data_IF_598976593888
#
_entry.id   IF_598976593888
#
_cell.length_a   1.000
_cell.length_b   1.000
_cell.length_c   1.000
_cell.angle_alpha   90.00
_cell.angle_beta   90.00
_cell.angle_gamma   90.00
#
_symmetry.space_group_name_H-M   'P 1'
#
loop_
_entity.id
_entity.type
_entity.pdbx_description
1 polymer ?
#
# COMPACT_ATOMS: atom_id res chain seq x y z
N UNK A 1 -13.56 8.38 19.77
CA UNK A 1 -13.46 8.41 18.26
C UNK A 1 -14.28 7.67 17.43
N UNK A 2 -14.87 7.83 16.86
CA UNK A 2 -16.47 7.00 16.43
C UNK A 2 -16.69 7.02 14.79
N UNK A 3 -16.96 8.35 14.36
CA UNK A 3 -17.64 8.06 12.77
C UNK A 3 -16.84 9.13 12.18
N UNK A 4 -16.20 9.92 12.11
CA UNK A 4 -15.86 10.89 11.02
C UNK A 4 -14.51 10.36 10.84
N UNK A 5 -13.61 10.19 11.84
CA UNK A 5 -12.20 10.00 11.79
C UNK A 5 -12.22 8.33 10.73
N UNK A 6 -13.25 7.48 10.97
CA UNK A 6 -12.95 6.45 10.70
C UNK A 6 -13.37 6.63 9.53
N UNK A 7 -14.37 7.44 8.60
CA UNK A 7 -15.16 7.91 7.24
C UNK A 7 -14.14 8.18 6.55
N UNK A 8 -13.43 9.32 7.40
CA UNK A 8 -12.05 9.60 6.71
C UNK A 8 -11.00 8.47 6.27
N UNK A 9 -10.68 7.66 7.60
CA UNK A 9 -9.92 6.64 7.36
C UNK A 9 -10.42 5.60 6.17
N UNK A 10 -11.40 5.34 6.15
CA UNK A 10 -12.02 4.60 5.44
C UNK A 10 -11.87 5.33 4.00
N UNK A 11 -12.17 5.97 3.83
CA UNK A 11 -11.74 6.71 2.14
C UNK A 11 -10.17 6.86 2.06
N UNK A 12 -9.22 7.41 2.57
CA UNK A 12 -7.84 7.06 2.39
C UNK A 12 -7.55 5.70 2.01
N UNK A 13 -8.40 4.30 2.78
CA UNK A 13 -7.50 3.11 2.56
C UNK A 13 -8.66 2.69 1.24
N UNK A 14 -9.49 3.46 0.75
CA UNK A 14 -10.48 3.28 -0.40
C UNK A 14 -9.12 3.81 -1.81
N UNK A 15 -8.99 5.06 -1.60
CA UNK A 15 -8.36 5.12 -2.47
C UNK A 15 -6.85 4.54 -2.59
N UNK A 16 -6.30 4.15 -1.48
CA UNK A 16 -5.21 3.17 -1.38
C UNK A 16 -5.13 1.91 -1.79
N UNK A 17 -6.24 1.31 -1.64
CA UNK A 17 -6.48 0.07 -2.36
C UNK A 17 -6.93 0.28 -3.44
N UNK A 18 -7.68 1.02 -4.18
CA UNK A 18 -7.78 0.95 -5.54
C UNK A 18 -6.48 1.46 -6.15
N UNK A 19 -5.74 2.43 -6.18
CA UNK A 19 -4.31 2.83 -6.57
C UNK A 19 -3.29 1.18 -6.35
N UNK A 20 -3.50 0.32 -5.07
CA UNK A 20 -2.74 -0.95 -5.30
C UNK A 20 -2.87 -1.85 -6.27
N UNK A 21 -4.90 -2.22 -6.61
CA UNK A 21 -5.08 -2.57 -7.39
C UNK A 21 -4.43 -2.80 -9.09
N UNK A 22 -4.79 -0.74 -9.22
CA UNK A 22 -4.42 -0.51 -10.47
C UNK A 22 -3.21 -0.09 -11.00
N UNK A 23 -2.92 -0.10 -10.38
CA UNK A 23 -1.09 0.34 -10.11
C UNK A 23 0.03 -1.02 -9.79
N UNK A 24 -0.38 -1.48 -9.26
CA UNK A 24 0.47 -2.32 -9.00
C UNK A 24 0.81 -4.30 -10.06
N UNK A 25 1.55 -3.86 -10.49
CA UNK A 25 2.17 -4.65 -11.59
C UNK A 25 1.99 -6.14 -11.32
N UNK A 26 1.98 -6.42 -10.02
CA UNK A 26 1.86 -7.70 -9.89
C UNK A 26 0.93 -8.40 -9.69
N UNK A 27 -0.37 -7.67 -9.52
CA UNK A 27 -1.98 -8.15 -9.71
C UNK A 27 -2.22 -7.63 -11.83
N UNK A 28 -1.67 -7.38 -12.76
CA UNK A 28 -1.66 -7.30 -13.71
C UNK A 28 -0.90 -8.45 -14.13
N UNK A 29 0.75 -8.86 -13.90
CA UNK A 29 0.95 -10.13 -13.86
C UNK A 29 0.19 -11.69 -13.85
N UNK A 30 -0.20 -11.56 -13.07
CA UNK A 30 -1.26 -12.51 -12.48
C UNK A 30 -2.56 -12.52 -13.29
N UNK A 31 -3.18 -11.70 -13.78
CA UNK A 31 -4.18 -11.30 -14.36
C UNK A 31 -3.41 -12.23 -16.31
N UNK A 32 -2.48 -11.33 -16.18
CA UNK A 32 -2.31 -11.83 -17.76
C UNK A 32 -1.75 -13.43 -18.14
N UNK A 33 -1.30 -13.85 -16.72
CA UNK A 33 -1.04 -15.06 -16.42
C UNK A 33 -2.09 -16.15 -16.58
N UNK A 34 -3.39 -15.86 -16.65
CA UNK A 34 -4.02 -16.84 -16.21
C UNK A 34 -5.01 -16.65 -17.46
N UNK A 35 -6.11 -17.61 -18.18
CA UNK A 35 -7.04 -17.73 -19.11
C UNK A 35 -8.11 -16.63 -18.37
N UNK A 36 -8.75 -15.92 -19.30
CA UNK A 36 -9.58 -14.69 -19.32
C UNK A 36 -11.05 -15.11 -18.75
N UNK A 37 -11.20 -16.77 -18.84
CA UNK A 37 -12.49 -17.96 -18.86
C UNK A 37 -12.39 -17.88 -16.86
N UNK A 38 -10.92 -17.92 -16.32
CA UNK A 38 -10.48 -17.98 -14.95
C UNK A 38 -11.02 -16.81 -14.33
N UNK A 39 -9.92 -15.70 -14.83
CA UNK A 39 -9.40 -14.70 -14.15
C UNK A 39 -10.56 -13.83 -13.66
N UNK A 40 -11.69 -14.12 -14.21
CA UNK A 40 -12.99 -13.10 -13.49
C UNK A 40 -13.62 -13.99 -12.65
N UNK A 41 -14.18 -15.03 -12.43
CA UNK A 41 -14.49 -15.57 -11.34
C UNK A 41 -13.63 -15.70 -10.39
N UNK A 42 -12.26 -15.68 -10.30
CA UNK A 42 -11.06 -15.85 -9.41
C UNK A 42 -11.04 -14.45 -8.32
N UNK A 43 -11.01 -13.41 -9.52
CA UNK A 43 -10.81 -11.93 -8.57
C UNK A 43 -12.67 -12.01 -8.14
N UNK A 44 -13.57 -12.55 -8.45
CA UNK A 44 -14.68 -12.07 -7.96
C UNK A 44 -14.68 -12.72 -6.54
N UNK A 45 -14.42 -14.11 -6.56
CA UNK A 45 -13.99 -15.05 -5.26
C UNK A 45 -13.07 -14.00 -4.85
N UNK A 46 -12.21 -13.70 -4.82
CA UNK A 46 -11.08 -13.00 -4.17
C UNK A 46 -11.62 -12.03 -3.14
N UNK A 47 -12.30 -11.02 -4.37
CA UNK A 47 -13.40 -9.76 -3.58
C UNK A 47 -14.05 -10.28 -2.56
N UNK A 48 -14.49 -11.22 -2.49
CA UNK A 48 -15.93 -11.83 -1.64
C UNK A 48 -14.97 -12.10 -0.05
N UNK A 49 -13.75 -13.46 -0.59
CA UNK A 49 -12.84 -13.76 0.58
C UNK A 49 -12.32 -12.63 1.60
N UNK A 50 -11.66 -11.26 0.63
CA UNK A 50 -11.39 -10.16 1.34
C UNK A 50 -12.27 -9.31 2.07
N UNK A 51 -13.54 -9.48 2.05
CA UNK A 51 -14.29 -8.80 3.07
C UNK A 51 -14.53 -10.12 4.38
N UNK A 52 -14.93 -11.02 3.93
CA UNK A 52 -14.59 -11.94 5.32
C UNK A 52 -13.46 -12.12 5.79
N UNK A 53 -12.22 -12.33 5.51
CA UNK A 53 -11.01 -12.71 6.12
C UNK A 53 -10.57 -11.37 7.15
N UNK A 54 -10.22 -10.37 6.15
CA UNK A 54 -9.87 -8.92 6.96
C UNK A 54 -11.00 -8.97 8.10
N UNK A 55 -12.39 -8.83 7.81
CA UNK A 55 -13.18 -7.89 8.66
C UNK A 55 -13.60 -8.30 9.62
N UNK A 56 -13.91 -10.28 9.25
CA UNK A 56 -14.13 -11.26 10.77
C UNK A 56 -12.70 -11.42 11.58
N UNK A 57 -11.64 -11.84 10.94
CA UNK A 57 -10.60 -11.38 12.17
C UNK A 57 -9.87 -10.18 12.53
N UNK A 58 -10.27 -9.02 11.99
CA UNK A 58 -9.68 -7.53 12.66
C UNK A 58 -11.33 -7.62 13.56
N UNK A 59 -12.63 -7.69 13.76
CA UNK A 59 -13.29 -7.88 14.47
C UNK A 59 -13.51 -8.27 15.37
N UNK A 60 -13.40 -10.08 15.16
CA UNK A 60 -12.95 -10.97 16.51
C UNK A 60 -11.96 -10.61 17.17
N UNK A 61 -10.81 -10.69 16.92
CA UNK A 61 -9.73 -10.16 17.62
C UNK A 61 -9.95 -9.08 18.11
N UNK A 62 -10.26 -8.16 17.65
CA UNK A 62 -10.20 -6.31 18.23
C UNK A 62 -11.00 -6.29 19.37
N UNK A 63 -12.35 -6.69 19.03
CA UNK A 63 -13.27 -6.56 20.05
C UNK A 63 -13.16 -7.65 21.44
N UNK A 64 -12.70 -9.12 20.99
CA UNK A 64 -12.26 -9.59 22.01
C UNK A 64 -10.88 -8.99 22.84
N UNK A 65 -9.97 -8.51 22.29
CA UNK A 65 -8.82 -7.87 22.95
C UNK A 65 -9.39 -6.46 23.72
N UNK A 66 -10.68 -5.87 22.84
CA UNK A 66 -11.12 -4.61 23.95
C UNK A 66 -11.39 -5.30 25.42
N UNK A 67 -12.44 -5.84 25.07
CA UNK A 67 -13.02 -7.22 26.24
C UNK A 67 -12.06 -7.98 27.08
N UNK A 68 -11.19 -8.36 27.35
CA UNK A 68 -10.41 -9.19 28.23
C UNK A 68 -8.79 -7.71 28.52
N UNK A 69 -8.79 -6.53 27.70
CA UNK A 69 -7.11 -5.91 27.85
C UNK A 69 -6.97 -5.71 29.44
N UNK A 70 -7.72 -5.34 30.07
CA UNK A 70 -7.98 -4.81 31.83
C UNK A 70 -7.90 -6.17 32.52
N UNK A 71 -8.08 -7.26 32.42
CA UNK A 71 -8.06 -8.61 32.90
C UNK A 71 -6.71 -9.10 33.11
N UNK A 72 -6.36 -9.98 34.34
CA UNK A 72 -5.34 -10.54 35.04
C UNK A 72 -4.57 -11.30 33.79
N UNK A 73 -5.34 -11.98 32.80
CA UNK A 73 -4.90 -13.05 31.50
C UNK A 73 -4.10 -12.15 30.41
N UNK A 74 -4.54 -11.01 30.36
CA UNK A 74 -3.85 -9.99 29.34
C UNK A 74 -2.66 -9.75 29.91
N UNK A 75 -1.31 -9.81 28.59
CA UNK A 75 -0.02 -9.66 29.18
C UNK A 75 0.51 -8.76 30.18
N UNK A 76 -0.46 -7.28 29.35
CA UNK A 76 0.35 -6.43 30.06
C UNK A 76 -0.55 -6.11 31.82
N UNK A 77 -1.11 -6.56 31.54
CA UNK A 77 -2.03 -6.43 33.22
C UNK A 77 -0.99 -6.46 34.72
N UNK A 78 -1.27 -5.90 35.28
CA UNK A 78 -2.18 -4.53 35.80
C UNK A 78 -1.82 -3.24 34.79
N UNK A 79 -0.56 -3.26 34.23
CA UNK A 79 -0.61 -2.21 33.23
C UNK A 79 -1.39 -1.68 32.26
N UNK A 80 -1.23 -0.91 31.51
CA UNK A 80 -2.41 -0.33 30.23
C UNK A 80 -1.37 -0.75 29.46
N UNK A 81 -2.56 -1.46 27.96
CA UNK A 81 -2.10 -1.39 26.77
C UNK A 81 -1.71 -0.20 25.99
N UNK A 82 -0.51 0.19 26.10
CA UNK A 82 -0.15 2.07 25.48
C UNK A 82 -0.65 1.55 23.91
N UNK A 83 -0.68 3.11 23.19
CA UNK A 83 -0.64 3.50 21.71
C UNK A 83 0.29 3.17 21.18
N UNK A 84 1.84 3.22 21.67
CA UNK A 84 2.25 2.96 20.96
C UNK A 84 2.89 1.15 20.43
N UNK A 85 1.78 0.36 21.42
CA UNK A 85 2.19 -0.96 21.52
C UNK A 85 0.59 -1.52 20.53
N UNK A 86 -0.26 -0.60 20.31
CA UNK A 86 -0.86 -0.41 19.28
C UNK A 86 -1.03 -0.02 18.04
N UNK A 87 0.42 0.85 17.84
CA UNK A 87 0.64 1.66 16.49
C UNK A 87 1.65 0.85 16.04
N UNK A 88 2.60 0.05 16.98
CA UNK A 88 3.20 -1.46 16.13
C UNK A 88 2.21 -2.03 15.52
N UNK A 89 0.65 -2.73 15.92
CA UNK A 89 0.25 -3.80 15.51
C UNK A 89 0.26 -4.73 16.54
N UNK A 90 0.77 -4.77 17.69
CA UNK A 90 0.67 -5.97 18.93
C UNK A 90 -0.65 -6.40 19.36
N UNK A 91 -1.73 -5.47 18.70
CA UNK A 91 -3.00 -5.98 19.39
C UNK A 91 -3.46 -7.74 19.15
N UNK A 92 -3.37 -8.14 18.09
CA UNK A 92 -3.30 -9.31 17.72
C UNK A 92 -2.17 -10.34 18.49
N UNK A 93 -1.02 -10.46 18.43
CA UNK A 93 -0.29 -11.29 19.04
C UNK A 93 -0.82 -11.25 20.54
N UNK A 94 -0.97 -10.15 20.91
CA UNK A 94 -1.01 -10.04 22.67
C UNK A 94 -1.99 -10.97 22.74
N UNK A 95 -3.50 -10.80 22.35
CA UNK A 95 -4.50 -11.41 21.92
C UNK A 95 -4.58 -12.82 22.34
N UNK A 96 -3.73 -13.17 21.41
CA UNK A 96 -3.73 -14.92 20.92
C UNK A 96 -3.11 -15.12 22.30
N UNK A 97 -1.49 -14.52 22.94
CA UNK A 97 -1.07 -14.75 23.81
C UNK A 97 -2.03 -15.19 25.53
N UNK A 98 -2.79 -13.98 25.32
CA UNK A 98 -3.90 -14.45 25.97
C UNK A 98 -4.71 -15.46 26.35
N UNK A 99 -5.54 -15.88 25.28
CA UNK A 99 -6.44 -16.74 25.17
C UNK A 99 -5.91 -18.02 24.81
N UNK A 100 -4.63 -18.07 23.85
CA UNK A 100 -3.85 -19.55 23.63
C UNK A 100 -2.94 -19.92 24.17
N UNK A 101 -2.06 -18.82 25.02
CA UNK A 101 -0.67 -18.99 25.30
C UNK A 101 0.56 -19.36 24.08
N UNK A 102 1.17 -19.46 24.47
CA UNK A 102 2.71 -19.64 23.99
C UNK A 102 2.48 -20.57 22.58
N UNK A 103 1.81 -21.57 22.49
CA UNK A 103 1.70 -22.55 21.50
C UNK A 103 0.75 -21.34 20.31
N UNK A 104 -0.24 -20.72 20.47
CA UNK A 104 -1.12 -20.05 19.64
C UNK A 104 0.00 -18.63 18.71
N UNK A 105 1.10 -18.20 19.88
CA UNK A 105 1.97 -17.43 19.50
C UNK A 105 3.07 -17.85 18.26
N UNK A 106 3.48 -19.16 18.80
CA UNK A 106 4.44 -19.58 17.61
C UNK A 106 3.41 -19.93 16.33
N UNK A 107 2.18 -20.47 16.35
CA UNK A 107 1.39 -20.60 15.19
C UNK A 107 0.72 -19.37 14.44
N UNK A 108 1.32 -18.44 14.78
CA UNK A 108 0.50 -16.77 14.65
C UNK A 108 2.26 -16.30 13.73
N UNK A 109 3.32 -16.88 14.40
CA UNK A 109 4.55 -16.48 13.74
C UNK A 109 4.51 -17.10 12.61
N UNK A 110 4.35 -18.09 12.20
CA UNK A 110 4.48 -19.07 11.23
C UNK A 110 3.75 -18.59 10.00
N UNK A 111 2.13 -18.36 10.21
CA UNK A 111 1.23 -17.72 9.67
C UNK A 111 1.75 -16.45 9.00
N UNK A 112 2.37 -15.75 10.20
CA UNK A 112 3.02 -14.16 9.17
C UNK A 112 3.94 -14.27 8.78
N UNK A 113 4.76 -15.25 8.89
CA UNK A 113 6.14 -15.61 8.20
C UNK A 113 5.46 -15.73 6.67
N UNK A 114 4.50 -16.77 6.72
CA UNK A 114 3.91 -17.50 5.54
C UNK A 114 3.06 -16.33 4.97
N UNK A 115 2.76 -15.32 5.11
CA UNK A 115 2.00 -14.41 4.27
C UNK A 115 2.69 -13.33 4.17
N UNK A 116 4.02 -12.58 4.59
CA UNK A 116 5.10 -11.83 4.38
C UNK A 116 5.31 -12.09 3.45
N UNK A 117 6.36 -13.51 3.02
CA UNK A 117 6.80 -14.04 2.16
C UNK A 117 5.95 -14.06 0.67
N UNK A 118 5.33 -14.42 0.90
CA UNK A 118 3.98 -14.53 -0.43
C UNK A 118 3.65 -12.88 -0.73
N UNK A 119 3.39 -11.92 0.10
CA UNK A 119 3.84 -10.51 -0.59
C UNK A 119 4.95 -10.49 -1.10
N UNK A 120 6.01 -10.45 -0.28
CA UNK A 120 7.41 -9.72 -0.76
C UNK A 120 7.93 -10.55 -2.03
N UNK A 121 7.56 -12.28 -2.25
CA UNK A 121 7.88 -13.04 -3.73
C UNK A 121 7.19 -12.15 -4.54
N UNK A 122 5.71 -11.86 -4.44
CA UNK A 122 5.09 -11.23 -5.92
C UNK A 122 5.01 -9.73 -5.96
N UNK A 123 5.73 -8.73 -5.24
CA UNK A 123 6.61 -7.50 -4.85
C UNK A 123 7.80 -8.04 -5.60
N UNK A 124 8.53 -8.62 -5.38
CA UNK A 124 9.97 -8.62 -5.85
C UNK A 124 10.12 -9.61 -7.46
N UNK A 125 9.25 -9.83 -7.94
CA UNK A 125 8.78 -10.13 -9.52
C UNK A 125 8.49 -9.46 -9.98
N UNK A 126 7.21 -8.33 -9.22
CA UNK A 126 6.62 -7.41 -10.01
C UNK A 126 8.10 -6.10 -10.02
N UNK A 127 8.71 -6.02 -9.71
CA UNK A 127 9.76 -4.56 -9.49
C UNK A 127 11.00 -5.52 -10.81
N UNK A 128 11.28 -6.33 -10.27
CA UNK A 128 12.52 -7.31 -11.41
C UNK A 128 11.80 -7.74 -12.69
N UNK A 129 10.32 -7.40 -13.15
CA UNK A 129 10.23 -7.52 -14.19
C UNK A 129 10.13 -5.99 -14.87
N UNK A 130 10.28 -4.81 -14.39
CA UNK A 130 9.73 -3.74 -14.60
C UNK A 130 11.25 -3.38 -15.00
N UNK A 131 12.49 -3.64 -14.01
CA UNK A 131 13.72 -3.07 -14.16
C UNK A 131 14.53 -4.00 -15.35
N UNK A 132 14.14 -5.34 -15.77
CA UNK A 132 14.18 -5.92 -16.70
C UNK A 132 13.82 -5.77 -18.08
N UNK A 133 13.17 -5.71 -18.17
CA UNK A 133 11.90 -5.59 -19.59
C UNK A 133 11.77 -4.35 -19.85
N UNK A 134 10.85 -3.23 -18.74
CA UNK A 134 10.96 -2.25 -19.13
C UNK A 134 11.86 -0.98 -18.92
N UNK A 135 13.04 -1.04 -18.04
CA UNK A 135 14.19 -0.41 -18.16
C UNK A 135 15.27 -1.17 -19.29
N UNK A 136 15.76 -1.91 -18.67
CA UNK A 136 16.93 -2.82 -19.42
C UNK A 136 16.59 -3.12 -21.12
N UNK A 137 15.96 -4.16 -21.16
CA UNK A 137 15.44 -4.67 -22.58
C UNK A 137 15.21 -3.29 -23.14
N UNK A 138 14.07 -2.20 -22.89
CA UNK A 138 13.57 -1.31 -24.02
C UNK A 138 14.86 -0.22 -23.97
N UNK A 139 15.73 0.38 -22.67
CA UNK A 139 16.45 0.90 -23.30
C UNK A 139 18.10 1.26 -23.07
N UNK A 140 18.12 0.23 -22.34
CA UNK A 140 19.79 -0.45 -22.40
C UNK A 140 20.48 -1.53 -23.74
N UNK A 141 19.20 -2.84 -23.98
CA UNK A 141 19.92 -3.75 -24.96
C UNK A 141 18.34 -4.33 -25.35
N UNK A 142 18.20 -3.82 -26.30
CA UNK A 142 16.83 -3.98 -27.02
C UNK A 142 17.05 -5.25 -27.78
N UNK A 143 18.19 -5.68 -28.03
CA UNK A 143 18.28 -7.32 -28.97
C UNK A 143 18.83 -8.49 -27.91
N UNK A 144 18.47 -8.02 -26.40
CA UNK A 144 18.61 -8.84 -25.43
C UNK A 144 18.00 -10.11 -25.29
N UNK A 145 19.07 -11.19 -25.58
CA UNK A 145 18.19 -12.15 -25.79
C UNK A 145 17.95 -12.79 -24.09
N UNK A 146 17.16 -13.96 -23.80
CA UNK A 146 15.71 -14.04 -23.01
C UNK A 146 16.75 -14.58 -21.60
N UNK A 147 18.10 -15.43 -22.26
CA UNK A 147 19.36 -15.67 -20.70
C UNK A 147 19.39 -14.93 -20.43
N UNK A 148 20.07 -13.66 -21.43
CA UNK A 148 20.37 -12.11 -20.88
C UNK A 148 19.59 -11.36 -19.61
N UNK A 149 18.11 -11.36 -20.20
CA UNK A 149 17.12 -11.05 -19.32
C UNK A 149 17.14 -11.64 -18.20
N UNK A 150 16.73 -12.88 -17.98
CA UNK A 150 16.91 -13.32 -16.74
C UNK A 150 17.71 -13.34 -15.65
N UNK A 151 18.99 -12.99 -16.37
CA UNK A 151 20.19 -12.89 -15.07
C UNK A 151 20.03 -11.26 -14.82
N UNK A 152 19.70 -10.13 -15.82
CA UNK A 152 19.14 -8.81 -15.15
C UNK A 152 18.29 -9.15 -14.19
N UNK A 153 17.32 -9.92 -14.32
CA UNK A 153 16.27 -10.45 -13.58
C UNK A 153 16.20 -10.81 -12.03
N UNK A 154 17.40 -11.45 -12.05
CA UNK A 154 17.86 -12.24 -10.60
C UNK A 154 18.69 -11.22 -10.08
N UNK A 155 19.70 -9.98 -10.81
CA UNK A 155 20.04 -8.99 -10.02
C UNK A 155 19.27 -8.36 -9.66
N UNK A 156 18.41 -7.88 -10.59
CA UNK A 156 17.31 -6.98 -9.99
C UNK A 156 16.38 -7.20 -8.87
N UNK A 157 16.20 -8.44 -8.26
CA UNK A 157 15.51 -8.81 -7.67
C UNK A 157 16.76 -8.76 -6.44
N UNK A 158 18.02 -9.04 -6.28
CA UNK A 158 19.19 -9.23 -5.28
C UNK A 158 19.07 -7.35 -5.04
N UNK A 159 19.34 -6.56 -5.89
CA UNK A 159 19.33 -5.42 -5.82
C UNK A 159 17.98 -4.36 -5.41
N UNK A 160 17.00 -4.82 -5.82
CA UNK A 160 15.55 -4.14 -5.09
C UNK A 160 15.58 -5.18 -3.44
N UNK A 161 15.69 -6.28 -3.04
CA UNK A 161 15.58 -6.73 -1.42
C UNK A 161 17.06 -5.80 -0.94
N UNK A 162 17.83 -5.47 -1.41
CA UNK A 162 19.19 -4.60 -0.03
C UNK A 162 18.73 -2.94 -0.16
N UNK A 163 17.88 -2.58 -1.54
CA UNK A 163 17.45 -1.11 -1.39
C UNK A 163 16.30 -0.88 -0.56
N UNK A 164 15.26 -1.57 -1.05
CA UNK A 164 13.92 -1.63 0.07
C UNK A 164 14.36 -2.02 1.72
N UNK A 165 15.55 -2.79 1.70
CA UNK A 165 15.71 -2.55 3.42
C UNK A 165 16.24 -1.55 3.58
N UNK A 166 16.99 -1.10 2.96
CA UNK A 166 17.48 -0.11 3.20
C UNK A 166 16.81 1.49 3.83
N UNK A 167 15.65 1.51 2.58
CA UNK A 167 14.81 2.26 2.96
C UNK A 167 13.45 2.14 4.20
N UNK A 168 13.60 0.64 4.30
CA UNK A 168 12.71 0.29 5.73
C UNK A 168 13.38 0.79 6.62
N UNK A 169 14.83 0.97 6.88
CA UNK A 169 15.62 0.68 8.24
C UNK A 169 15.45 2.49 7.81
N UNK A 170 15.67 3.04 7.52
CA UNK A 170 15.89 4.62 7.14
C UNK A 170 14.38 5.19 7.91
N UNK A 171 13.28 4.49 7.21
CA UNK A 171 12.03 5.37 7.48
C UNK A 171 11.42 4.61 9.21
N UNK A 172 12.21 3.34 9.16
CA UNK A 172 11.83 3.06 10.59
C UNK A 172 12.40 3.89 11.61
N UNK A 173 14.17 4.18 11.49
CA UNK A 173 14.62 5.14 12.21
C UNK A 173 14.29 6.59 11.80
N UNK A 174 13.55 6.87 11.47
CA UNK A 174 12.76 8.20 11.07
C UNK A 174 11.69 8.24 12.22
N UNK A 175 11.52 7.38 12.31
CA UNK A 175 10.09 7.34 13.19
C UNK A 175 8.71 7.49 12.69
N UNK A 176 8.63 6.58 11.10
CA UNK A 176 7.71 6.54 10.33
C UNK A 176 7.02 5.01 11.48
N UNK A 177 6.05 4.48 11.51
CA UNK A 177 5.54 3.57 12.02
C UNK A 177 4.40 3.28 10.98
N UNK A 178 3.32 2.02 10.66
CA UNK A 178 2.40 1.41 10.33
C UNK A 178 1.37 2.09 9.63
N UNK A 179 0.82 2.88 10.27
CA UNK A 179 0.02 4.32 10.11
C UNK A 179 0.59 5.32 9.11
N UNK A 180 1.50 5.63 9.64
CA UNK A 180 2.20 7.19 8.59
C UNK A 180 2.75 6.38 7.21
N UNK A 181 3.08 5.22 7.26
CA UNK A 181 3.37 4.35 5.54
C UNK A 181 1.87 4.26 5.35
N UNK A 182 0.92 3.88 5.83
CA UNK A 182 -0.51 3.77 5.31
C UNK A 182 -0.85 4.85 4.74
N UNK A 183 -0.89 6.15 5.14
CA UNK A 183 -1.12 7.37 4.96
C UNK A 183 -0.47 7.90 3.58
N UNK A 184 1.09 7.85 3.88
CA UNK A 184 1.83 7.89 2.91
C UNK A 184 1.66 7.06 1.34
N UNK A 185 1.39 6.21 1.21
CA UNK A 185 1.11 5.10 0.43
C UNK A 185 0.69 5.96 -0.57
N UNK A 186 -1.00 5.95 -0.42
CA UNK A 186 -2.43 6.28 -1.20
C UNK A 186 -1.34 7.90 -1.98
N UNK A 187 -0.93 8.92 -1.24
CA UNK A 187 -0.13 9.87 -1.85
C UNK A 187 0.79 9.61 -3.08
N UNK A 188 1.40 8.56 -2.50
CA UNK A 188 2.80 8.10 -3.95
C UNK A 188 1.73 7.33 -5.15
N UNK A 189 0.99 6.76 -4.75
CA UNK A 189 0.14 5.72 -6.26
C UNK A 189 -1.09 6.32 -6.93
N UNK A 190 -1.79 7.30 -6.01
CA UNK A 190 -3.24 7.72 -6.50
C UNK A 190 -2.93 8.41 -8.22
N UNK A 191 -2.15 9.07 -8.58
CA UNK A 191 -1.77 9.93 -9.64
C UNK A 191 -1.92 9.20 -10.85
N UNK A 192 -1.10 7.62 -10.30
CA UNK A 192 -1.42 7.53 -12.19
C UNK A 192 -3.01 6.67 -12.10
N UNK A 193 -4.11 6.54 -11.45
CA UNK A 193 -5.25 5.73 -11.26
C UNK A 193 -6.04 6.04 -12.51
N UNK A 194 -5.97 7.62 -12.71
CA UNK A 194 -6.75 8.18 -14.02
C UNK A 194 -6.03 8.22 -15.35
N UNK A 195 -5.12 8.74 -15.33
CA UNK A 195 -4.35 8.24 -16.30
C UNK A 195 -4.23 7.26 -17.11
N UNK A 196 -3.81 5.73 -16.33
CA UNK A 196 -4.26 4.67 -16.73
C UNK A 196 -5.56 4.60 -17.42
N UNK A 197 -6.33 4.62 -16.71
CA UNK A 197 -7.70 4.60 -17.17
C UNK A 197 -7.90 5.32 -18.11
N UNK A 198 -7.79 6.58 -18.63
CA UNK A 198 -7.89 7.16 -19.89
C UNK A 198 -7.15 6.16 -21.06
N UNK A 199 -5.72 6.10 -20.13
CA UNK A 199 -4.97 5.04 -21.42
C UNK A 199 -6.33 3.84 -21.70
N UNK A 200 -6.67 2.96 -21.45
CA UNK A 200 -7.61 1.91 -21.56
C UNK A 200 -8.92 1.93 -21.98
N UNK A 201 -9.27 3.18 -21.75
CA UNK A 201 -10.51 4.04 -21.85
C UNK A 201 -10.71 4.28 -23.34
N UNK A 202 -10.13 5.27 -23.24
CA UNK A 202 -9.74 6.83 -24.20
C UNK A 202 -9.03 6.76 -25.22
N UNK A 203 -9.15 6.64 -26.38
CA UNK A 203 -8.44 6.70 -27.74
C UNK A 203 -7.38 8.48 -28.38
N UNK A 204 -8.05 9.31 -27.36
CA UNK A 204 -7.35 10.64 -27.49
C UNK A 204 -6.49 11.28 -26.63
N UNK A 205 -6.13 9.95 -25.25
CA UNK A 205 -5.00 10.52 -24.69
C UNK A 205 -3.69 10.64 -25.28
N UNK A 206 -2.94 12.01 -25.27
CA UNK A 206 -1.83 12.27 -25.79
C UNK A 206 -0.52 11.75 -24.85
N UNK A 207 0.71 11.12 -25.76
CA UNK A 207 1.75 11.06 -24.90
C UNK A 207 2.15 12.25 -23.91
N UNK A 208 2.19 13.40 -23.82
CA UNK A 208 2.43 14.48 -22.73
C UNK A 208 1.08 13.97 -21.58
N UNK A 209 0.07 14.08 -22.01
CA UNK A 209 -0.82 13.64 -21.10
C UNK A 209 -0.47 12.26 -19.96
N UNK A 210 -0.45 11.39 -20.73
CA UNK A 210 -0.17 10.54 -20.20
C UNK A 210 1.09 10.57 -19.27
N UNK A 211 2.19 11.01 -19.45
CA UNK A 211 3.31 11.14 -19.00
C UNK A 211 3.46 12.43 -18.08
N UNK A 212 3.25 13.14 -18.38
CA UNK A 212 3.22 14.76 -17.32
C UNK A 212 1.90 14.50 -16.45
N UNK A 213 0.94 14.11 -16.05
CA UNK A 213 -0.12 13.77 -15.30
C UNK A 213 0.23 13.05 -13.99
N UNK A 214 0.92 12.25 -14.23
CA UNK A 214 0.88 11.08 -12.94
C UNK A 214 2.03 11.62 -11.78
N UNK A 215 3.14 12.46 -12.47
CA UNK A 215 4.34 13.36 -11.94
C UNK A 215 3.73 14.59 -11.01
N UNK A 216 2.64 15.53 -12.29
CA UNK A 216 2.32 16.92 -11.04
C UNK A 216 1.67 16.32 -10.68
N UNK A 217 0.70 15.21 -10.62
CA UNK A 217 -0.03 15.08 -9.82
C UNK A 217 0.20 14.23 -8.30
N UNK A 218 1.24 13.89 -8.08
CA UNK A 218 1.97 12.92 -7.01
C UNK A 218 2.41 14.44 -6.86
N UNK A 219 2.87 15.88 -7.24
CA UNK A 219 3.59 17.10 -6.58
C UNK A 219 2.49 17.68 -6.18
N UNK A 220 1.49 17.86 -7.08
CA UNK A 220 -0.35 18.20 -6.03
C UNK A 220 -0.40 17.72 -4.95
N UNK A 221 -0.20 16.52 -4.92
CA UNK A 221 -1.00 15.61 -3.46
C UNK A 221 -0.06 15.67 -2.50
N UNK A 222 1.55 15.54 -2.56
CA UNK A 222 2.63 16.10 -1.68
C UNK A 222 2.61 17.12 -1.19
N UNK A 223 2.63 17.91 -2.21
CA UNK A 223 2.28 19.72 -1.76
C UNK A 223 1.03 19.78 -0.75
N UNK A 224 0.35 19.14 -1.35
CA UNK A 224 -1.28 19.37 -0.56
C UNK A 224 -0.98 19.00 0.83
N UNK A 225 -0.38 17.35 1.05
CA UNK A 225 -0.22 16.79 2.30
C UNK A 225 0.86 17.49 3.13
N UNK A 226 1.85 18.20 2.95
CA UNK A 226 2.83 18.65 3.51
C UNK A 226 1.64 20.30 3.83
N UNK A 227 1.48 21.29 2.85
CA UNK A 227 1.10 22.60 2.96
C UNK A 227 -0.23 22.45 4.18
N UNK A 228 -0.98 21.16 4.29
CA UNK A 228 -2.24 21.05 5.29
C UNK A 228 -2.01 20.85 6.48
N UNK A 229 -0.80 19.93 6.20
CA UNK A 229 -0.02 19.54 7.77
C UNK A 229 0.44 20.72 8.99
N UNK A 230 1.35 21.53 7.85
CA UNK A 230 1.58 23.03 8.51
C UNK A 230 0.20 23.70 8.66
N UNK A 231 -0.63 23.99 7.95
CA UNK A 231 -1.78 24.90 8.04
C UNK A 231 -2.25 24.44 9.04
N UNK A 232 -2.78 23.51 9.13
CA UNK A 232 -3.54 22.85 10.73
C UNK A 232 -2.37 22.41 12.04
N UNK A 233 -1.26 22.36 12.06
CA UNK A 233 -0.64 22.44 12.90
C UNK A 233 0.70 22.69 13.65
N UNK A 234 1.15 23.08 12.37
CA UNK A 234 1.59 25.23 12.47
C UNK A 234 3.28 24.66 12.30
N UNK A 235 3.27 23.50 11.96
CA UNK A 235 4.87 22.62 11.56
C UNK A 235 4.58 21.27 10.63
N UNK A 236 5.89 20.91 10.47
CA UNK A 236 6.00 19.53 9.13
C UNK A 236 6.57 18.38 10.00
N UNK A 237 6.11 17.97 10.84
CA UNK A 237 6.79 16.36 11.38
C UNK A 237 6.14 14.72 11.01
N UNK A 238 6.48 14.22 11.73
CA UNK A 238 5.95 12.99 11.54
C UNK A 238 4.32 12.74 11.87
N UNK A 239 4.48 13.19 13.60
CA UNK A 239 3.17 13.10 14.18
C UNK A 239 1.97 14.20 12.95
N UNK A 240 2.44 14.99 12.39
CA UNK A 240 1.26 16.36 11.85
C UNK A 240 1.34 15.98 10.66
N UNK A 241 1.91 14.87 9.97
CA UNK A 241 1.72 14.15 8.79
C UNK A 241 1.39 12.87 8.68
N UNK A 242 1.26 12.24 9.70
CA UNK A 242 0.52 10.90 10.42
C UNK A 242 -1.23 11.68 10.80
N UNK A 243 -1.35 12.61 10.72
CA UNK A 243 -2.83 13.10 11.08
C UNK A 243 -3.88 12.89 9.64
N UNK A 244 -5.06 12.42 10.12
CA UNK A 244 -6.07 11.80 9.12
C UNK A 244 -6.28 12.86 8.24
N UNK A 245 -6.40 14.18 8.72
CA UNK A 245 -6.95 15.38 7.18
C UNK A 245 -5.95 15.53 6.30
N UNK A 246 -4.56 15.96 6.76
CA UNK A 246 -3.27 15.93 5.61
C UNK A 246 -3.56 14.94 4.84
N UNK A 247 -3.55 13.63 5.37
CA UNK A 247 -3.58 12.15 4.61
C UNK A 247 -4.87 11.87 3.55
N UNK A 248 -5.46 12.42 4.10
CA UNK A 248 -7.37 12.66 3.29
C UNK A 248 -6.43 13.55 2.27
N UNK A 249 -6.70 14.69 2.17
CA UNK A 249 -6.43 15.60 1.52
C UNK A 249 -5.75 15.35 0.21
N UNK A 250 -4.42 14.93 0.89
CA UNK A 250 -3.12 14.52 0.01
C UNK A 250 -3.13 13.33 -0.89
N UNK A 251 -4.12 12.73 -0.60
CA UNK A 251 -4.94 11.02 -0.98
C UNK A 251 -6.39 11.75 -2.39
N UNK A 252 -6.62 12.44 -1.78
CA UNK A 252 -7.73 13.02 -2.15
C UNK A 252 -7.92 13.84 -3.92
N UNK A 253 -6.42 14.41 -3.70
CA UNK A 253 -6.28 15.56 -5.13
C UNK A 253 -6.11 14.52 -6.32
N UNK A 254 -7.79 14.56 -6.80
CA UNK A 254 -7.37 14.79 -8.42
C UNK A 254 -6.90 16.12 -9.17
N UNK A 255 -5.95 15.61 -10.21
CA UNK A 255 -5.57 16.54 -10.64
C UNK A 255 -6.64 16.97 -11.85
N UNK A 256 -7.06 18.14 -11.72
CA UNK A 256 -7.70 19.10 -12.35
C UNK A 256 -6.95 19.28 -14.05
N UNK A 257 -5.79 18.63 -14.15
CA UNK A 257 -4.75 19.33 -14.86
C UNK A 257 -5.02 18.04 -16.19
N UNK A 258 -5.28 16.74 -16.08
CA UNK A 258 -5.60 15.52 -16.98
C UNK A 258 -7.36 16.65 -18.04
N UNK A 259 -8.14 17.25 -17.10
CA UNK A 259 -9.31 18.11 -17.74
C UNK A 259 -8.68 19.49 -18.50
N UNK A 260 -8.14 20.04 -18.14
CA UNK A 260 -7.03 21.22 -19.15
C UNK A 260 -6.02 20.29 -20.06
N UNK A 261 -6.02 19.33 -20.36
CA UNK A 261 -4.70 18.98 -21.69
C UNK A 261 -6.61 18.56 -22.71
N UNK A 262 -7.28 18.56 -22.01
CA UNK A 262 -8.79 18.32 -23.00
C UNK A 262 -8.83 19.47 -23.94
N UNK A 263 -9.04 20.85 -23.11
CA UNK A 263 -9.05 21.60 -23.67
C UNK A 263 -8.21 23.11 -25.06
N UNK A 264 -7.34 22.24 -25.16
CA UNK A 264 -6.11 22.53 -26.07
C UNK A 264 -5.63 22.14 -27.32
N UNK A 265 -6.40 20.78 -27.97
CA UNK A 265 -6.27 20.03 -29.06
C UNK A 265 -7.56 19.86 -29.59
N UNK A 266 -8.76 20.04 -29.30
CA UNK A 266 -9.94 20.74 -30.50
C UNK A 266 -9.35 22.31 -31.19
#
# INVERSE_FOLDING_TARGET
MKSLDSIIWGLILKFGNLALVVMDTAFWQKSFATEVKATVPGYNLAAIAIFGIPWGLGTVIGLTARAIHETPIFPTYPGKFSPDLVNAGLVMPYTIKALIGDKGIVAFFVLLFMALTSTVSSSMIAVSSILSFDVYKTYIDPKATDKKIMRVSHLAVIFHAIFITGISLALNYGGADMTWIGYFRPILSCPGIIPLGLTLAWSKQTRLAAVASPILGFLTGLSVWLATAKSLYGTINIATTEASFPAFFGSTEREYISYNFRSREC
#
